data_IF_775928726004
#
_entry.id   IF_775928726004
#
_cell.length_a   1.000
_cell.length_b   1.000
_cell.length_c   1.000
_cell.angle_alpha   90.00
_cell.angle_beta   90.00
_cell.angle_gamma   90.00
#
_symmetry.space_group_name_H-M   'P 1'
#
loop_
_entity.id
_entity.type
_entity.pdbx_description
1 polymer ?
#
# COMPACT_ATOMS: atom_id res chain seq x y z
N UNK A 1 23.20 9.23 16.96
CA UNK A 1 23.27 8.49 15.69
C UNK A 1 22.34 8.00 15.45
N UNK A 2 21.38 7.30 16.42
CA UNK A 2 20.06 6.36 15.64
C UNK A 2 18.73 7.11 15.33
N UNK A 3 18.68 8.20 15.77
CA UNK A 3 18.09 9.35 15.51
C UNK A 3 17.91 10.22 14.08
N UNK A 4 18.72 10.41 13.78
CA UNK A 4 18.95 10.86 12.63
C UNK A 4 18.65 10.00 11.08
N UNK A 5 19.19 9.14 11.86
CA UNK A 5 18.86 7.57 10.45
C UNK A 5 17.32 7.35 10.33
N UNK A 6 16.64 7.27 11.55
CA UNK A 6 15.23 7.22 11.48
C UNK A 6 14.44 8.09 11.16
N UNK A 7 15.11 9.47 11.63
CA UNK A 7 14.32 10.62 10.62
C UNK A 7 14.71 10.66 9.23
N UNK A 8 15.56 10.21 8.68
CA UNK A 8 15.93 10.01 7.08
C UNK A 8 15.19 8.86 6.62
N UNK A 9 14.92 7.80 7.05
CA UNK A 9 14.19 6.69 6.80
C UNK A 9 12.95 6.78 6.60
N UNK A 10 12.05 7.89 7.69
CA UNK A 10 10.98 8.58 7.73
C UNK A 10 10.41 9.13 6.31
N UNK A 11 11.80 9.86 6.52
CA UNK A 11 11.65 11.31 5.19
C UNK A 11 11.43 10.49 3.92
N UNK A 12 12.19 9.26 3.54
CA UNK A 12 12.36 8.74 2.41
C UNK A 12 11.20 7.85 2.38
N UNK A 13 10.58 7.46 3.54
CA UNK A 13 9.22 6.57 3.54
C UNK A 13 7.90 7.73 2.77
N UNK A 14 7.95 8.69 3.57
CA UNK A 14 6.98 9.98 3.10
C UNK A 14 6.73 10.27 1.97
N UNK A 15 8.74 10.30 1.51
CA UNK A 15 8.59 10.68 0.00
C UNK A 15 8.34 9.85 -0.83
N UNK A 16 8.09 8.65 -0.93
CA UNK A 16 7.76 7.57 -1.62
C UNK A 16 6.69 7.79 -2.04
N UNK A 17 5.94 7.55 -0.47
CA UNK A 17 4.12 7.56 -0.51
C UNK A 17 3.81 8.27 -1.76
N UNK A 18 3.93 9.61 -1.20
CA UNK A 18 3.85 11.17 -2.20
C UNK A 18 3.95 10.78 -3.38
N UNK A 19 5.13 10.28 -4.21
CA UNK A 19 5.14 10.12 -5.36
C UNK A 19 4.23 9.17 -6.32
N UNK A 20 4.00 7.70 -5.01
CA UNK A 20 3.34 7.13 -5.86
C UNK A 20 1.28 7.35 -5.57
N UNK A 21 1.31 8.46 -4.90
CA UNK A 21 -0.15 9.23 -4.86
C UNK A 21 0.28 10.18 -5.99
N UNK A 22 1.23 10.54 -6.71
CA UNK A 22 1.26 11.64 -7.46
C UNK A 22 1.42 11.09 -9.04
N UNK A 23 1.48 9.84 -8.81
CA UNK A 23 1.52 9.07 -10.03
C UNK A 23 0.37 8.29 -10.34
N UNK A 24 -0.73 8.14 -9.43
CA UNK A 24 -1.71 7.44 -9.09
C UNK A 24 -2.53 8.57 -10.14
N UNK A 25 -2.66 10.20 -9.95
CA UNK A 25 -3.13 11.28 -10.30
C UNK A 25 -2.87 11.35 -11.38
N UNK A 26 -1.92 11.63 -11.83
CA UNK A 26 -1.63 11.88 -13.17
C UNK A 26 -1.62 11.47 -14.42
N UNK A 27 -1.77 10.00 -14.03
CA UNK A 27 -2.30 9.36 -15.14
C UNK A 27 -1.72 9.43 -16.36
N UNK A 28 -0.50 7.94 -16.27
CA UNK A 28 -0.21 7.62 -17.54
C UNK A 28 0.32 9.12 -18.23
N UNK A 29 1.40 9.83 -17.70
CA UNK A 29 2.13 11.17 -18.43
C UNK A 29 3.58 10.77 -18.41
N UNK A 30 4.33 9.89 -19.79
CA UNK A 30 5.43 10.32 -20.02
C UNK A 30 6.27 9.18 -19.10
N UNK A 31 6.56 7.95 -20.64
CA UNK A 31 7.95 6.73 -19.90
C UNK A 31 9.14 7.65 -19.78
N UNK A 32 9.57 9.02 -19.42
CA UNK A 32 10.57 9.54 -19.61
C UNK A 32 10.74 10.24 -18.23
N UNK A 33 10.36 10.62 -17.27
CA UNK A 33 11.07 10.86 -15.64
C UNK A 33 11.71 10.06 -15.14
N UNK A 34 13.30 9.33 -15.19
CA UNK A 34 13.57 9.00 -14.41
C UNK A 34 12.60 8.48 -13.06
N UNK A 35 12.80 7.24 -13.07
CA UNK A 35 11.54 6.50 -12.04
C UNK A 35 11.58 7.04 -10.94
N UNK A 36 11.74 8.39 -9.93
CA UNK A 36 12.11 8.69 -8.98
C UNK A 36 11.32 7.66 -7.79
N UNK A 37 10.28 7.43 -7.97
CA UNK A 37 9.90 6.92 -6.80
C UNK A 37 10.74 5.57 -6.64
N UNK A 38 11.39 4.56 -7.73
CA UNK A 38 12.06 3.24 -7.93
C UNK A 38 13.47 4.08 -7.56
N UNK A 39 14.06 5.61 -7.33
CA UNK A 39 15.34 5.35 -6.66
C UNK A 39 15.02 5.97 -5.58
N UNK A 40 13.66 6.61 -4.94
CA UNK A 40 13.80 6.77 -3.71
C UNK A 40 13.68 5.53 -2.88
N UNK A 41 13.23 4.55 -3.85
CA UNK A 41 13.00 3.03 -3.04
C UNK A 41 14.14 2.30 -2.82
N UNK A 42 15.12 2.25 -3.80
CA UNK A 42 16.32 1.78 -3.85
C UNK A 42 17.18 2.76 -2.80
N UNK A 43 17.07 3.77 -2.16
CA UNK A 43 17.53 4.72 -1.39
C UNK A 43 17.52 3.66 0.11
N UNK A 44 15.66 3.95 0.08
CA UNK A 44 15.17 3.45 1.22
C UNK A 44 15.73 1.85 1.52
N UNK A 45 15.76 1.54 0.66
CA UNK A 45 16.06 -0.30 0.88
C UNK A 45 17.68 -0.44 1.42
N UNK A 46 18.62 0.64 0.84
CA UNK A 46 19.77 0.81 1.94
C UNK A 46 20.11 0.71 3.03
N UNK A 47 18.97 1.65 3.39
CA UNK A 47 18.93 1.76 5.12
C UNK A 47 17.92 1.06 5.83
N UNK A 48 17.37 0.39 5.53
CA UNK A 48 15.61 -0.72 5.89
C UNK A 48 15.65 -2.27 5.60
N UNK A 49 15.68 -2.98 6.32
CA UNK A 49 14.63 -4.04 5.80
C UNK A 49 13.47 -4.27 5.29
N UNK A 50 12.64 -4.44 4.21
CA UNK A 50 11.89 -3.86 3.28
C UNK A 50 11.05 -4.98 3.81
N UNK A 51 10.99 -5.76 4.40
CA UNK A 51 10.49 -6.86 5.14
C UNK A 51 9.73 -6.66 6.91
N UNK A 52 10.13 -5.49 6.98
CA UNK A 52 9.12 -4.91 7.89
C UNK A 52 7.85 -4.31 7.56
N UNK A 53 6.96 -4.60 9.03
CA UNK A 53 5.66 -3.86 8.59
C UNK A 53 5.32 -2.80 8.15
N UNK A 54 6.27 -1.71 8.88
CA UNK A 54 6.47 -0.58 8.73
C UNK A 54 6.21 -0.06 7.17
N UNK A 55 6.66 -0.85 5.97
CA UNK A 55 7.38 -0.70 5.00
C UNK A 55 6.27 -0.88 3.73
N UNK A 56 5.38 -2.10 4.47
CA UNK A 56 4.56 -3.00 3.29
C UNK A 56 4.25 -2.29 2.56
N UNK A 57 3.27 -0.84 2.96
CA UNK A 57 2.10 -0.21 1.46
C UNK A 57 3.53 0.17 0.58
N UNK A 58 4.51 0.62 1.09
CA UNK A 58 5.10 1.35 0.11
C UNK A 58 5.54 -0.11 -1.30
N UNK A 59 5.46 -1.00 -0.68
CA UNK A 59 6.17 -2.41 -1.43
C UNK A 59 5.08 -2.80 -2.09
N UNK A 60 3.57 -2.61 -1.48
CA UNK A 60 2.20 -2.31 -2.27
C UNK A 60 1.94 -1.71 -3.70
N UNK A 61 2.45 -0.02 -3.25
CA UNK A 61 2.59 0.85 -4.69
C UNK A 61 3.21 0.56 -5.47
N UNK A 62 4.76 0.10 -5.06
CA UNK A 62 5.99 -0.49 -6.19
C UNK A 62 5.22 -2.16 -6.95
N UNK A 63 4.81 -2.74 -6.63
CA UNK A 63 4.43 -3.86 -7.08
C UNK A 63 3.03 -3.36 -7.88
N UNK A 64 2.45 -2.78 -7.80
CA UNK A 64 1.07 -1.97 -8.63
C UNK A 64 2.12 -1.26 -9.65
N UNK A 65 3.07 -0.48 -9.78
CA UNK A 65 3.34 0.27 -10.44
C UNK A 65 4.21 -0.67 -12.02
N UNK A 66 5.24 -1.69 -10.83
CA UNK A 66 4.93 -2.86 -12.19
C UNK A 66 4.31 -3.67 -12.56
N UNK A 67 3.24 -3.69 -12.47
CA UNK A 67 2.08 -4.25 -12.68
C UNK A 67 1.90 -6.14 -12.45
N UNK A 68 2.38 -6.33 -11.17
CA UNK A 68 2.19 -7.41 -10.15
C UNK A 68 1.13 -6.90 -9.71
N UNK A 69 0.07 -7.27 -9.83
CA UNK A 69 -1.21 -6.99 -8.89
C UNK A 69 -1.18 -7.91 -8.17
N UNK A 70 -0.78 -9.39 -8.47
CA UNK A 70 -1.00 -10.53 -7.52
C UNK A 70 -0.43 -10.67 -6.33
N UNK A 71 1.04 -10.03 -6.41
CA UNK A 71 2.07 -9.98 -5.61
C UNK A 71 1.79 -8.42 -4.53
N UNK A 72 0.96 -7.64 -5.17
CA UNK A 72 0.55 -6.71 -4.54
C UNK A 72 -0.63 -6.66 -3.39
N UNK A 73 -1.08 -7.93 -3.91
CA UNK A 73 -2.52 -8.48 -3.15
C UNK A 73 -2.00 -9.17 -2.24
N UNK A 74 -1.31 -9.86 -2.02
CA UNK A 74 -0.09 -10.88 -1.40
C UNK A 74 0.46 -10.05 -0.30
N UNK A 75 1.33 -9.33 -0.49
CA UNK A 75 1.75 -8.45 0.56
C UNK A 75 0.42 -7.70 1.44
N UNK A 76 -0.21 -7.03 1.03
CA UNK A 76 -1.16 -6.38 1.31
C UNK A 76 -1.68 -7.23 2.21
N UNK A 77 -2.27 -8.31 1.96
CA UNK A 77 -2.98 -9.59 2.50
C UNK A 77 -2.46 -9.90 3.55
N UNK A 78 -0.98 -10.30 3.58
CA UNK A 78 0.02 -10.56 4.74
C UNK A 78 -0.16 -9.58 5.58
N UNK A 79 -0.19 -8.20 5.45
CA UNK A 79 -0.18 -7.03 6.52
C UNK A 79 -1.62 -6.96 6.82
N UNK A 80 -2.72 -7.42 6.25
CA UNK A 80 -3.76 -7.59 6.89
C UNK A 80 -4.22 -8.64 8.03
N UNK A 81 -3.22 -9.84 7.56
CA UNK A 81 -3.43 -11.09 8.63
C UNK A 81 -2.48 -10.67 9.81
N UNK A 82 -1.18 -9.77 10.09
CA UNK A 82 -0.57 -9.53 10.85
C UNK A 82 -1.26 -8.80 12.47
N UNK A 83 -2.01 -9.84 13.26
CA UNK A 83 -2.96 -10.12 13.92
C UNK A 83 -2.60 -9.30 15.37
N UNK A 84 -1.60 -8.25 15.03
CA UNK A 84 -1.63 -7.51 16.11
C UNK A 84 -2.10 -5.80 15.94
N UNK A 85 -2.65 -5.66 15.05
CA UNK A 85 -3.69 -4.23 14.45
C UNK A 85 -5.16 -4.91 14.38
N UNK A 86 -5.61 -3.37 14.66
CA UNK A 86 -7.17 -3.24 14.42
C UNK A 86 -7.36 -3.15 12.98
N UNK A 87 -8.63 -3.73 12.45
CA UNK A 87 -8.69 -4.24 11.01
C UNK A 87 -8.54 -2.32 10.29
N UNK A 88 -7.52 -2.06 9.56
CA UNK A 88 -7.62 -0.85 8.78
C UNK A 88 -8.19 -0.59 7.59
N UNK A 89 -9.51 0.37 7.54
CA UNK A 89 -10.30 0.17 6.48
C UNK A 89 -9.19 0.50 4.93
N UNK A 90 -8.25 1.82 5.36
CA UNK A 90 -7.31 2.16 4.13
C UNK A 90 -6.84 0.74 3.58
N UNK A 91 -6.60 -0.11 3.97
CA UNK A 91 -5.92 -1.34 3.61
C UNK A 91 -7.13 -2.05 2.75
N UNK A 92 -8.38 -2.72 3.35
CA UNK A 92 -9.72 -3.00 2.55
C UNK A 92 -9.83 -2.07 1.42
N UNK A 93 -10.34 -0.84 1.75
CA UNK A 93 -10.40 0.49 -0.14
C UNK A 93 -9.09 -0.10 -0.83
N UNK A 94 -7.88 -0.35 -0.10
CA UNK A 94 -6.94 -0.84 -1.57
C UNK A 94 -6.88 -1.96 -2.43
N UNK A 95 -7.33 -2.94 -1.41
CA UNK A 95 -7.23 -4.05 -1.76
C UNK A 95 -8.67 -4.59 -2.18
N UNK A 96 -9.49 -3.55 -2.32
CA UNK A 96 -10.54 -3.18 -3.77
C UNK A 96 -10.36 -2.64 -4.91
N UNK A 97 -9.48 -1.85 -5.03
CA UNK A 97 -8.65 -0.92 -5.77
C UNK A 97 -7.85 -1.80 -7.03
N UNK A 98 -7.59 -3.26 -6.04
CA UNK A 98 -6.67 -3.79 -6.63
C UNK A 98 -7.48 -4.87 -7.02
N UNK A 99 -8.15 -5.41 -6.65
CA UNK A 99 -9.47 -6.62 -7.25
C UNK A 99 -9.78 -6.13 -8.43
N UNK A 100 -10.10 -4.86 -8.66
CA UNK A 100 -11.06 -4.17 -9.57
C UNK A 100 -10.19 -4.09 -10.62
N UNK A 101 -9.04 -3.68 -10.61
CA UNK A 101 -8.12 -3.47 -11.49
C UNK A 101 -7.61 -4.85 -12.43
N UNK A 102 -7.65 -6.33 -11.45
CA UNK A 102 -7.41 -7.31 -11.80
C UNK A 102 -8.80 -7.82 -12.70
N UNK A 103 -9.94 -7.00 -12.10
CA UNK A 103 -11.50 -7.58 -12.87
C UNK A 103 -11.79 -8.81 -12.41
N UNK A 104 -12.07 -9.00 -11.21
CA UNK A 104 -12.28 -9.73 -10.30
C UNK A 104 -13.76 -9.22 -9.12
N UNK A 105 -14.91 -9.18 -10.19
CA UNK A 105 -15.37 -8.29 -9.88
C UNK A 105 -16.43 -9.14 -8.52
N UNK A 106 -16.78 -10.63 -8.82
CA UNK A 106 -17.21 -11.00 -7.83
C UNK A 106 -16.59 -10.83 -6.45
N UNK A 107 -15.01 -10.74 -6.24
CA UNK A 107 -14.29 -10.68 -4.85
C UNK A 107 -14.91 -9.17 -4.24
N UNK A 108 -14.97 -8.47 -5.35
CA UNK A 108 -14.87 -7.24 -5.32
C UNK A 108 -16.51 -7.01 -4.41
N UNK A 109 -17.50 -7.49 -5.05
CA UNK A 109 -18.76 -7.05 -4.36
C UNK A 109 -18.93 -7.98 -3.17
N UNK A 110 -17.99 -9.03 -2.75
CA UNK A 110 -18.34 -10.04 -1.32
C UNK A 110 -17.37 -9.03 -0.57
N UNK A 111 -16.16 -8.48 -0.87
CA UNK A 111 -15.31 -7.86 0.12
C UNK A 111 -16.07 -6.76 0.83
N UNK A 112 -16.78 -6.02 -0.44
CA UNK A 112 -17.63 -4.47 -0.03
C UNK A 112 -18.77 -4.90 0.92
N UNK A 113 -18.88 -6.35 0.50
CA UNK A 113 -20.15 -6.69 1.85
C UNK A 113 -19.70 -6.84 3.15
N UNK A 114 -18.35 -7.26 3.27
CA UNK A 114 -17.56 -7.47 4.60
C UNK A 114 -16.75 -6.14 5.38
N UNK A 115 -16.59 -4.97 4.40
CA UNK A 115 -16.45 -4.35 4.91
C UNK A 115 -17.28 -3.21 5.54
N UNK A 116 -18.97 -3.82 5.59
CA UNK A 116 -19.42 -2.93 6.38
C UNK A 116 -20.30 -3.85 7.82
N UNK A 117 -19.88 -5.04 7.56
CA UNK A 117 -19.75 -5.64 8.82
C UNK A 117 -18.59 -5.10 9.68
N UNK A 118 -17.35 -5.24 8.81
CA UNK A 118 -15.78 -5.14 9.73
C UNK A 118 -15.94 -3.33 10.23
N UNK A 119 -16.64 -2.79 9.52
CA UNK A 119 -16.61 -1.55 9.51
C UNK A 119 -18.29 -0.52 9.90
N UNK A 120 -19.19 -0.85 11.10
CA UNK A 120 -20.09 -0.76 11.24
C UNK A 120 -20.05 0.67 11.41
N UNK A 121 -20.93 1.38 10.88
CA UNK A 121 -21.75 2.99 11.42
C UNK A 121 -21.76 3.52 12.72
N UNK A 122 -22.39 2.27 13.52
CA UNK A 122 -22.22 2.48 14.88
C UNK A 122 -22.53 1.25 15.66
N UNK A 123 -21.75 0.87 16.22
CA UNK A 123 -21.58 0.02 17.60
C UNK A 123 -23.13 -1.13 17.10
N UNK A 124 -23.11 -2.35 17.29
CA UNK A 124 -24.10 -2.98 17.28
C UNK A 124 -25.18 -2.74 18.72
N UNK A 125 -26.25 -2.64 18.51
CA UNK A 125 -26.85 -2.58 20.17
C UNK A 125 -27.07 -3.95 20.45
N UNK A 126 -26.24 -4.19 21.56
CA UNK A 126 -25.96 -5.57 22.43
C UNK A 126 -25.13 -6.28 22.24
#
# INVERSE_FOLDING_TARGET
>A
METTRDQLTEALYQKGLALAELEALKGESTVDKVDMFEENFKELKKWVDLKSSKYGILSVFRERHHGRLGTALKVLNDMIQDDGNPPKKKFYELKLSLLDQIGWSHLVAYEKQWMQVRFPSSLPLF
#
